data_IF_107445949247
#
_entry.id   IF_107445949247
#
_cell.length_a   1.000
_cell.length_b   1.000
_cell.length_c   1.000
_cell.angle_alpha   90.00
_cell.angle_beta   90.00
_cell.angle_gamma   90.00
#
_symmetry.space_group_name_H-M   'P 1'
#
loop_
_entity.id
_entity.type
_entity.pdbx_description
1 polymer ?
#
# COMPACT_ATOMS: atom_id res chain seq x y z
N UNK A 1 -8.78 -11.76 15.99
CA UNK A 1 -8.23 -11.45 16.38
C UNK A 1 -7.70 -10.73 15.98
N UNK A 2 -7.57 -10.27 15.72
CA UNK A 2 -6.82 -9.50 14.63
C UNK A 2 -6.24 -9.18 13.80
N UNK A 3 -6.15 -8.62 12.94
CA UNK A 3 -6.24 -8.01 12.57
C UNK A 3 -5.79 -7.06 12.20
N UNK A 4 -5.77 -7.00 12.08
CA UNK A 4 -5.48 -5.75 12.40
C UNK A 4 -5.00 -4.93 11.03
N UNK A 5 -4.42 -5.01 10.15
CA UNK A 5 -3.48 -4.12 9.27
C UNK A 5 -4.33 -4.92 7.83
N UNK A 6 -5.36 -4.02 6.85
CA UNK A 6 -5.61 -5.22 6.04
C UNK A 6 -4.93 -3.67 4.12
N UNK A 7 -4.99 -4.44 3.02
CA UNK A 7 -4.60 -3.36 1.87
C UNK A 7 -5.58 -3.72 1.08
N UNK A 8 -5.86 -2.92 0.27
CA UNK A 8 -6.64 -3.15 -0.91
C UNK A 8 -6.61 -2.36 -1.72
N UNK A 9 -6.51 -2.86 -3.11
CA UNK A 9 -5.65 -2.22 -4.22
C UNK A 9 -6.93 -2.13 -5.87
N UNK A 10 -6.82 -1.39 -6.51
CA UNK A 10 -7.18 -1.02 -7.82
C UNK A 10 -6.58 -0.14 -8.92
N UNK A 11 -7.03 -1.02 -10.04
CA UNK A 11 -5.85 -0.35 -11.00
C UNK A 11 -6.25 -0.12 -12.23
N UNK A 12 -6.50 0.50 -13.38
CA UNK A 12 -6.55 0.42 -14.83
C UNK A 12 -5.45 0.43 -15.17
N UNK A 13 -5.17 -0.11 -16.85
CA UNK A 13 -4.61 -0.05 -17.71
C UNK A 13 -5.15 0.18 -18.80
N UNK A 14 -4.93 0.75 -19.64
CA UNK A 14 -5.16 1.37 -21.12
C UNK A 14 -4.71 -0.22 -22.02
N UNK A 15 -5.30 0.04 -23.08
CA UNK A 15 -4.74 -0.79 -24.26
C UNK A 15 -3.74 -1.52 -24.53
N UNK A 16 -2.64 -0.61 -24.15
CA UNK A 16 -1.04 -1.13 -24.51
C UNK A 16 -0.61 -1.87 -22.94
N UNK A 17 -1.77 -2.34 -22.27
CA UNK A 17 -1.26 -3.25 -20.95
C UNK A 17 -0.53 -1.54 -20.08
N UNK A 18 -0.43 -0.58 -20.50
CA UNK A 18 0.52 0.90 -19.29
C UNK A 18 -0.73 0.82 -18.23
N UNK A 19 -0.48 0.54 -17.14
CA UNK A 19 -0.76 1.27 -16.05
C UNK A 19 -1.25 2.97 -15.75
N UNK A 20 -2.72 2.97 -16.04
CA UNK A 20 -3.02 4.51 -16.43
C UNK A 20 -3.73 4.86 -14.66
N UNK A 21 -3.87 4.10 -13.92
CA UNK A 21 -4.86 4.56 -12.75
C UNK A 21 -3.95 3.44 -11.82
N UNK A 22 -3.75 3.63 -9.99
CA UNK A 22 -3.64 3.16 -9.15
C UNK A 22 -4.12 3.77 -7.91
N UNK A 23 -5.02 2.57 -7.31
CA UNK A 23 -5.41 3.34 -5.53
C UNK A 23 -5.18 2.39 -4.99
N UNK A 24 -4.35 2.80 -3.73
CA UNK A 24 -3.88 1.71 -2.55
C UNK A 24 -4.46 2.37 -1.39
N UNK A 25 -5.25 1.25 -0.32
CA UNK A 25 -6.01 1.82 0.46
C UNK A 25 -5.34 1.14 1.71
N UNK A 26 -5.58 1.48 2.86
CA UNK A 26 -4.92 0.35 4.08
C UNK A 26 -6.31 0.92 5.03
N UNK A 27 -6.22 -0.21 5.73
CA UNK A 27 -7.10 -0.40 7.17
C UNK A 27 -6.54 -0.60 8.29
N UNK A 28 -6.08 -0.33 9.86
CA UNK A 28 -6.10 -0.45 10.25
C UNK A 28 -7.12 -0.43 11.79
N UNK A 29 -6.51 -0.94 12.66
CA UNK A 29 -7.39 -1.04 13.60
C UNK A 29 -8.47 -0.31 14.12
N UNK A 30 -8.31 0.35 13.84
CA UNK A 30 -9.60 1.48 13.97
C UNK A 30 -10.15 2.08 13.31
N UNK A 31 -9.94 1.72 12.01
CA UNK A 31 -10.11 2.59 11.16
C UNK A 31 -10.79 2.52 10.05
N UNK A 32 -10.95 3.82 9.86
CA UNK A 32 -11.58 4.33 8.53
C UNK A 32 -10.51 3.73 7.70
N UNK A 33 -10.53 3.71 6.46
CA UNK A 33 -9.59 3.08 5.38
C UNK A 33 -9.16 4.43 5.02
N UNK A 34 -7.50 4.17 4.75
CA UNK A 34 -6.59 5.45 4.11
C UNK A 34 -6.29 4.88 2.96
N UNK A 35 -6.54 6.29 2.18
CA UNK A 35 -6.06 5.94 0.92
C UNK A 35 -5.10 6.82 0.46
N UNK A 36 -3.71 6.16 0.05
CA UNK A 36 -2.65 6.29 -0.27
C UNK A 36 -2.30 7.00 -1.77
N UNK A 37 -3.00 8.13 -1.67
CA UNK A 37 -2.65 8.96 -3.34
C UNK A 37 -1.65 9.63 -3.18
N UNK A 38 -1.04 9.77 -2.41
CA UNK A 38 0.31 10.91 -2.31
C UNK A 38 1.10 9.94 -2.64
N UNK A 39 1.15 8.80 -1.91
CA UNK A 39 2.33 8.03 -2.06
C UNK A 39 2.51 7.40 -3.84
N UNK A 40 1.43 6.88 -4.24
CA UNK A 40 1.16 6.11 -5.45
C UNK A 40 1.26 7.27 -6.40
N UNK A 41 0.68 8.68 -6.18
CA UNK A 41 1.31 10.24 -7.45
C UNK A 41 2.58 9.85 -7.21
N UNK A 42 3.27 9.80 -6.21
CA UNK A 42 4.82 10.52 -6.58
C UNK A 42 5.65 8.83 -7.23
N UNK A 43 4.91 7.99 -6.85
CA UNK A 43 5.74 6.79 -8.21
C UNK A 43 4.86 6.61 -9.12
N UNK A 44 3.81 7.27 -9.59
CA UNK A 44 3.58 7.03 -10.95
C UNK A 44 3.94 8.55 -11.78
N UNK A 45 4.28 8.72 -11.36
CA UNK A 45 4.80 10.48 -12.13
C UNK A 45 6.27 9.94 -12.70
N UNK A 46 7.00 9.53 -11.26
CA UNK A 46 8.46 9.03 -12.04
C UNK A 46 8.61 7.39 -13.09
N UNK A 47 6.88 7.16 -13.53
CA UNK A 47 6.71 5.97 -14.35
C UNK A 47 7.11 4.67 -13.73
N UNK A 48 5.82 3.70 -14.29
CA UNK A 48 5.73 2.45 -13.50
C UNK A 48 6.55 1.81 -13.88
N UNK A 49 7.79 1.17 -12.93
CA UNK A 49 8.83 0.45 -13.38
C UNK A 49 8.60 -0.67 -12.67
N UNK A 50 7.65 -1.64 -12.46
CA UNK A 50 7.17 -2.99 -12.64
C UNK A 50 7.70 -3.01 -10.68
N UNK A 51 8.66 -4.18 -10.48
CA UNK A 51 8.26 -4.56 -8.88
C UNK A 51 9.50 -3.52 -8.49
N UNK A 52 10.31 -2.51 -8.85
CA UNK A 52 10.64 -1.58 -8.18
C UNK A 52 9.88 -0.12 -7.65
N UNK A 53 8.70 -0.07 -8.75
CA UNK A 53 7.87 0.94 -8.40
C UNK A 53 6.80 0.28 -6.98
N UNK A 54 6.44 -1.19 -7.59
CA UNK A 54 5.76 -1.59 -6.26
C UNK A 54 6.70 -1.65 -4.87
N UNK A 55 7.75 -1.87 -4.98
CA UNK A 55 8.33 -1.54 -3.91
C UNK A 55 8.41 -0.28 -2.69
N UNK A 56 8.99 0.96 -4.20
CA UNK A 56 8.51 2.09 -3.42
C UNK A 56 7.25 2.34 -2.69
N UNK A 57 6.41 1.95 -3.55
CA UNK A 57 4.82 1.94 -3.11
C UNK A 57 4.83 1.66 -1.99
N UNK A 58 5.27 0.44 -1.37
CA UNK A 58 5.04 -0.59 -0.62
C UNK A 58 5.80 0.31 0.94
N UNK A 59 6.88 0.82 0.76
CA UNK A 59 7.76 1.50 1.58
C UNK A 59 7.18 2.65 1.98
N UNK A 60 6.49 3.78 0.71
CA UNK A 60 5.91 4.88 1.50
C UNK A 60 4.21 4.41 2.14
N UNK A 61 3.81 3.22 2.36
CA UNK A 61 2.69 2.73 2.74
C UNK A 61 3.02 2.58 4.01
N UNK A 62 4.37 2.00 4.45
CA UNK A 62 4.68 1.48 5.39
C UNK A 62 4.88 3.19 6.27
N UNK A 63 5.65 3.68 6.21
CA UNK A 63 5.48 5.14 6.24
C UNK A 63 4.89 5.86 6.47
N UNK A 64 3.61 5.70 6.18
CA UNK A 64 2.09 6.53 6.25
C UNK A 64 1.57 5.64 7.61
N UNK A 65 2.05 4.74 7.68
CA UNK A 65 1.46 3.83 9.12
C UNK A 65 1.65 4.85 10.48
N UNK A 66 1.03 5.41 10.88
CA UNK A 66 1.02 5.74 12.26
C UNK A 66 1.15 4.74 13.47
N UNK A 67 2.00 4.56 14.56
CA UNK A 67 1.67 4.01 15.12
C UNK A 67 1.08 4.35 16.30
N UNK A 68 -0.09 3.16 16.90
CA UNK A 68 -0.93 3.29 17.84
C UNK A 68 -0.61 2.65 19.11
N UNK A 69 -1.01 3.40 20.10
CA UNK A 69 -0.78 2.98 21.46
C UNK A 69 -1.75 2.07 21.86
N UNK A 70 -2.08 1.07 22.85
CA UNK A 70 -2.58 0.55 23.43
C UNK A 70 -3.53 -1.00 22.61
N UNK A 71 -2.19 -1.22 21.44
CA UNK A 71 -2.58 -2.29 20.60
C UNK A 71 -1.63 -3.22 20.69
N UNK A 72 -2.31 -4.94 20.86
CA UNK A 72 -1.70 -5.91 20.92
C UNK A 72 -0.57 -6.23 20.20
N UNK A 73 -0.35 -5.20 18.95
CA UNK A 73 0.84 -5.35 18.03
C UNK A 73 1.55 -4.04 18.08
N UNK A 74 2.99 -4.48 18.10
CA UNK A 74 3.81 -3.51 18.08
C UNK A 74 3.88 -3.12 16.86
N UNK A 75 4.14 -1.05 17.07
CA UNK A 75 4.06 -0.44 15.48
C UNK A 75 4.89 -1.46 14.66
N UNK A 76 5.56 -1.22 14.90
CA UNK A 76 6.99 -1.67 14.07
C UNK A 76 5.88 -2.65 13.11
N UNK A 77 5.87 -3.97 13.97
CA UNK A 77 5.15 -5.08 13.68
C UNK A 77 4.05 -4.63 12.55
N UNK A 78 3.15 -3.64 12.95
CA UNK A 78 2.03 -3.40 12.06
C UNK A 78 2.50 -2.59 10.69
N UNK A 79 3.85 -1.94 10.90
CA UNK A 79 4.10 -1.15 9.87
C UNK A 79 4.66 -2.06 8.44
N UNK A 80 5.64 -3.17 8.76
CA UNK A 80 6.08 -4.45 8.13
C UNK A 80 5.03 -5.42 7.73
N UNK A 81 3.61 -5.20 8.16
CA UNK A 81 3.05 -6.23 7.93
C UNK A 81 2.18 -5.47 6.64
N UNK A 82 1.73 -3.93 6.80
CA UNK A 82 1.21 -3.33 5.97
C UNK A 82 2.48 -3.11 5.04
N UNK A 83 3.70 -3.39 4.53
CA UNK A 83 4.28 -3.21 3.81
C UNK A 83 5.08 -4.34 2.21
N UNK A 84 4.46 -5.71 3.75
CA UNK A 84 4.24 -7.62 3.03
C UNK A 84 3.27 -7.40 2.24
N UNK A 85 1.82 -7.07 3.06
CA UNK A 85 0.99 -6.90 2.20
C UNK A 85 0.69 -5.92 0.94
N UNK A 86 1.23 -4.92 1.03
CA UNK A 86 1.13 -4.23 0.01
C UNK A 86 2.01 -4.95 -1.16
N UNK A 87 3.26 -5.04 -1.03
CA UNK A 87 3.99 -6.14 -1.95
C UNK A 87 3.43 -7.18 -2.60
N UNK A 88 2.32 -7.30 -1.46
CA UNK A 88 1.78 -9.12 -2.13
C UNK A 88 0.50 -8.52 -3.19
N UNK A 89 -0.07 -7.45 -2.28
CA UNK A 89 -1.20 -7.10 -3.14
C UNK A 89 -0.90 -6.90 -4.91
N UNK A 90 0.20 -5.74 -4.56
CA UNK A 90 0.60 -5.18 -6.21
C UNK A 90 1.41 -6.27 -7.00
N UNK A 91 1.84 -7.07 -6.54
CA UNK A 91 2.87 -7.84 -7.39
C UNK A 91 1.75 -8.47 -8.06
N UNK A 92 0.25 -8.21 -8.15
CA UNK A 92 -0.43 -9.13 -9.13
C UNK A 92 -0.75 -8.30 -10.13
N UNK A 93 -0.11 -6.87 -10.20
CA UNK A 93 -0.16 -6.25 -11.76
C UNK A 93 0.71 -6.28 -12.41
N UNK A 94 2.12 -7.52 -12.06
CA UNK A 94 2.91 -7.82 -13.07
C UNK A 94 2.57 -9.70 -13.09
#
# INVERSE_FOLDING_TARGET
>A
DFPEVGIAAAWKKNSAGELIDLRVASTALESIPKLHSEAVAKVLQQGWQGQTSILEVAELVRQSIKPVKNTYLAPAYRRKMAKVLTKRVLSQLE
#
